data_IF_029546960100
#
_entry.id   IF_029546960100
#
_cell.length_a   1.000
_cell.length_b   1.000
_cell.length_c   1.000
_cell.angle_alpha   90.00
_cell.angle_beta   90.00
_cell.angle_gamma   90.00
#
_symmetry.space_group_name_H-M   'P 1'
#
loop_
_entity.id
_entity.type
_entity.pdbx_description
1 polymer ?
#
# COMPACT_ATOMS: atom_id res chain seq x y z
N UNK A 1 -1.25 33.42 58.92
CA UNK A 1 -2.32 32.36 59.31
C UNK A 1 -2.76 32.36 57.30
N UNK A 2 -2.05 31.26 56.79
CA UNK A 2 -2.30 31.35 55.51
C UNK A 2 -3.89 30.66 55.30
N UNK A 3 -4.89 31.01 54.54
CA UNK A 3 -6.00 30.36 54.18
C UNK A 3 -5.60 29.69 52.38
N UNK A 4 -5.52 28.57 52.46
CA UNK A 4 -5.70 27.77 50.88
C UNK A 4 -7.59 27.99 50.56
N UNK A 5 -7.49 28.48 49.43
CA UNK A 5 -8.76 28.23 48.47
C UNK A 5 -8.69 27.44 47.39
N UNK A 6 -8.88 26.26 47.80
CA UNK A 6 -9.12 25.83 46.09
C UNK A 6 -10.18 26.06 45.42
N UNK A 7 -9.89 26.51 44.08
CA UNK A 7 -10.95 26.72 43.14
C UNK A 7 -10.98 26.33 41.55
N UNK A 8 -11.84 24.79 41.54
CA UNK A 8 -11.75 24.31 40.87
C UNK A 8 -11.56 24.22 39.50
N UNK A 9 -11.26 23.17 38.42
CA UNK A 9 -11.28 23.61 37.09
C UNK A 9 -12.53 23.56 36.33
N UNK A 10 -12.44 24.51 34.99
CA UNK A 10 -14.05 24.41 34.06
C UNK A 10 -12.61 25.03 33.32
N UNK A 11 -12.22 24.26 32.22
CA UNK A 11 -11.75 24.00 31.17
C UNK A 11 -12.84 23.39 30.14
N UNK A 12 -14.00 23.95 30.32
CA UNK A 12 -15.40 24.08 28.78
C UNK A 12 -14.70 24.26 27.75
N UNK A 13 -14.48 23.06 26.97
CA UNK A 13 -14.56 23.07 25.54
C UNK A 13 -14.99 23.83 24.95
N UNK A 14 -14.55 24.86 23.49
CA UNK A 14 -15.23 25.13 22.77
C UNK A 14 -15.14 24.70 21.74
N UNK A 15 -16.24 24.02 21.58
CA UNK A 15 -16.53 23.26 20.02
C UNK A 15 -17.05 24.41 19.18
N UNK A 16 -16.38 24.77 18.07
CA UNK A 16 -16.34 25.70 16.84
C UNK A 16 -17.55 24.63 15.94
N UNK A 17 -18.53 24.60 16.42
CA UNK A 17 -19.47 24.18 14.91
C UNK A 17 -19.48 24.82 13.90
N UNK A 18 -18.55 24.63 13.02
CA UNK A 18 -18.40 25.00 11.44
C UNK A 18 -19.75 24.79 10.95
N UNK A 19 -20.52 24.97 10.59
CA UNK A 19 -21.78 25.05 9.91
C UNK A 19 -20.99 25.13 7.94
N UNK A 20 -20.90 23.96 7.30
CA UNK A 20 -20.81 23.56 6.55
C UNK A 20 -22.02 23.84 5.48
N UNK A 21 -22.38 24.79 5.01
CA UNK A 21 -23.70 25.41 4.15
C UNK A 21 -22.92 24.47 3.19
N UNK A 22 -23.24 23.78 2.31
CA UNK A 22 -23.68 23.02 1.11
C UNK A 22 -25.10 23.07 0.23
N UNK A 23 -24.11 24.21 -0.27
CA UNK A 23 -25.14 24.86 -1.39
C UNK A 23 -25.29 24.01 -2.19
N UNK A 24 -26.63 23.64 -2.36
CA UNK A 24 -27.39 22.36 -3.06
C UNK A 24 -26.99 22.65 -4.28
N UNK A 25 -26.47 22.79 -5.56
CA UNK A 25 -26.35 23.46 -6.77
C UNK A 25 -27.00 21.65 -7.27
N UNK A 26 -28.18 22.22 -8.17
CA UNK A 26 -29.33 21.94 -8.85
C UNK A 26 -28.24 21.02 -10.07
N UNK A 27 -28.43 19.61 -10.08
CA UNK A 27 -28.40 18.83 -10.97
C UNK A 27 -28.24 19.07 -12.16
N UNK A 28 -27.75 18.86 -13.08
CA UNK A 28 -28.35 19.62 -14.62
C UNK A 28 -28.02 18.24 -15.66
N UNK A 29 -28.56 17.75 -16.75
CA UNK A 29 -28.21 16.61 -17.37
C UNK A 29 -26.99 16.37 -18.01
N UNK A 30 -25.91 17.95 -18.32
CA UNK A 30 -25.12 18.07 -18.62
C UNK A 30 -23.83 17.06 -17.89
N UNK A 31 -24.42 17.73 -16.16
CA UNK A 31 -23.30 17.40 -15.06
C UNK A 31 -23.47 15.74 -15.08
N UNK A 32 -24.63 14.58 -15.09
CA UNK A 32 -25.18 13.78 -15.32
C UNK A 32 -24.04 12.81 -16.50
N UNK A 33 -23.99 13.61 -17.25
CA UNK A 33 -23.04 12.99 -18.54
C UNK A 33 -21.37 12.93 -18.67
N UNK A 34 -21.49 13.77 -18.11
CA UNK A 34 -19.82 14.33 -17.39
C UNK A 34 -19.70 13.29 -16.58
N UNK A 35 -20.69 12.89 -15.57
CA UNK A 35 -20.21 12.12 -14.52
C UNK A 35 -20.34 10.50 -15.35
N UNK A 36 -21.01 10.26 -16.05
CA UNK A 36 -20.71 8.82 -16.53
C UNK A 36 -20.14 8.54 -17.12
N UNK A 37 -19.41 9.59 -18.00
CA UNK A 37 -18.08 9.28 -18.47
C UNK A 37 -16.81 9.01 -17.59
N UNK A 38 -17.25 9.61 -16.46
CA UNK A 38 -15.84 9.60 -15.71
C UNK A 38 -15.82 7.89 -14.70
N UNK A 39 -17.63 7.99 -14.64
CA UNK A 39 -17.66 6.57 -14.01
C UNK A 39 -16.97 4.95 -15.11
N UNK A 40 -17.37 5.15 -16.48
CA UNK A 40 -17.01 4.44 -17.47
C UNK A 40 -15.31 3.96 -17.63
N UNK A 41 -14.34 6.12 -18.04
CA UNK A 41 -13.29 5.62 -17.71
C UNK A 41 -12.29 5.11 -16.35
N UNK A 42 -13.42 4.99 -15.09
CA UNK A 42 -12.54 4.24 -13.76
C UNK A 42 -12.69 3.26 -13.90
N UNK A 43 -13.98 2.55 -14.81
CA UNK A 43 -14.61 1.16 -14.92
C UNK A 43 -13.80 0.52 -15.57
N UNK A 44 -13.24 1.68 -16.88
CA UNK A 44 -12.56 0.77 -18.00
C UNK A 44 -10.66 0.62 -17.22
N UNK A 45 -10.55 1.78 -16.43
CA UNK A 45 -8.93 1.67 -15.71
C UNK A 45 -8.70 0.70 -15.00
N UNK A 46 -9.97 -0.28 -13.84
CA UNK A 46 -10.01 -0.79 -12.82
C UNK A 46 -9.95 -2.43 -13.68
N UNK A 47 -10.63 -2.18 -15.05
CA UNK A 47 -10.70 -3.43 -15.67
C UNK A 47 -9.56 -3.46 -16.40
N UNK A 48 -8.54 -2.61 -16.74
CA UNK A 48 -7.26 -2.57 -17.31
C UNK A 48 -5.95 -3.24 -16.39
N UNK A 49 -6.29 -2.63 -15.42
CA UNK A 49 -5.32 -3.30 -13.96
C UNK A 49 -5.51 -4.67 -13.85
N UNK A 50 -7.09 -5.08 -13.79
CA UNK A 50 -7.74 -6.60 -13.62
C UNK A 50 -7.26 -7.40 -14.54
N UNK A 51 -6.18 -6.72 -15.85
CA UNK A 51 -5.45 -7.63 -16.97
C UNK A 51 -3.79 -7.63 -16.56
N UNK A 52 -3.84 -6.75 -16.20
CA UNK A 52 -2.11 -6.33 -15.66
C UNK A 52 -1.95 -7.32 -14.75
N UNK A 53 -2.82 -7.08 -13.63
CA UNK A 53 -3.05 -8.17 -12.37
C UNK A 53 -3.32 -9.47 -12.89
N UNK A 54 -1.66 -10.57 -12.43
CA UNK A 54 -1.57 -11.88 -13.20
C UNK A 54 -3.01 -12.45 -12.24
N UNK A 55 -4.15 -12.54 -13.15
CA UNK A 55 -4.64 -13.67 -12.23
C UNK A 55 -3.75 -14.93 -11.81
N UNK A 56 -4.55 -15.08 -10.52
CA UNK A 56 -4.13 -16.36 -9.85
C UNK A 56 -4.22 -17.27 -11.19
N UNK A 57 -3.23 -17.46 -12.07
CA UNK A 57 -2.90 -18.99 -12.70
C UNK A 57 -3.78 -19.69 -11.21
N UNK A 58 -4.33 -20.47 -11.45
CA UNK A 58 -3.68 -21.72 -11.08
C UNK A 58 -2.49 -22.15 -11.55
N UNK A 59 -1.54 -21.53 -11.01
CA UNK A 59 -0.65 -22.54 -10.42
C UNK A 59 -0.97 -23.69 -10.13
N UNK A 60 -1.25 -24.98 -10.95
CA UNK A 60 -1.47 -26.33 -10.60
C UNK A 60 -0.42 -26.18 -9.82
N UNK A 61 -0.40 -26.09 -8.30
CA UNK A 61 0.17 -26.66 -7.08
C UNK A 61 -0.03 -27.93 -7.61
N UNK A 62 0.80 -28.55 -7.86
CA UNK A 62 1.46 -30.18 -7.48
C UNK A 62 0.26 -30.43 -6.77
N UNK A 63 -1.06 -30.96 -7.13
CA UNK A 63 -1.86 -31.45 -6.28
C UNK A 63 -0.66 -32.38 -5.27
N UNK A 64 -0.88 -32.03 -3.90
CA UNK A 64 -0.05 -33.18 -2.95
C UNK A 64 -0.78 -34.68 -3.80
N UNK A 65 0.29 -35.51 -4.20
CA UNK A 65 -0.55 -36.59 -4.89
C UNK A 65 -0.45 -37.27 -3.02
N UNK A 66 -2.04 -37.34 -2.84
CA UNK A 66 -2.53 -37.91 -1.92
C UNK A 66 -1.09 -39.30 -1.76
N UNK A 67 -0.47 -39.28 -0.45
CA UNK A 67 0.63 -39.95 -0.40
C UNK A 67 0.35 -41.39 -0.13
N UNK A 68 0.30 -41.93 -1.60
CA UNK A 68 -0.75 -43.19 -1.65
C UNK A 68 0.59 -44.03 -1.57
N UNK A 69 0.61 -44.25 -0.07
CA UNK A 69 1.59 -45.27 0.02
C UNK A 69 3.42 -45.57 -0.37
N UNK A 70 3.73 -44.81 -0.57
CA UNK A 70 4.89 -44.49 -0.53
C UNK A 70 5.67 -45.35 0.13
N UNK A 71 6.15 -46.87 0.24
CA UNK A 71 6.97 -47.65 0.97
C UNK A 71 7.66 -46.69 1.98
N UNK A 72 7.29 -46.95 3.27
CA UNK A 72 7.95 -46.12 4.39
C UNK A 72 9.34 -46.40 4.61
N UNK A 73 9.76 -45.29 4.05
CA UNK A 73 11.27 -44.67 4.19
C UNK A 73 11.81 -44.88 5.42
N UNK A 74 13.11 -44.57 6.36
CA UNK A 74 12.97 -44.37 7.65
C UNK A 74 12.40 -43.27 7.71
N UNK A 75 11.49 -43.07 8.96
CA UNK A 75 10.66 -42.30 10.08
C UNK A 75 11.45 -42.08 11.32
N UNK A 76 11.16 -40.80 11.75
CA UNK A 76 11.58 -40.60 12.88
C UNK A 76 10.11 -40.50 13.68
N UNK A 77 10.23 -41.32 15.01
CA UNK A 77 9.07 -41.00 15.93
C UNK A 77 9.04 -39.62 16.55
N UNK A 78 8.25 -38.68 16.51
CA UNK A 78 7.76 -37.46 16.84
C UNK A 78 6.56 -37.78 18.15
N UNK A 79 7.00 -37.24 19.10
CA UNK A 79 6.33 -36.78 19.93
C UNK A 79 5.70 -35.62 20.07
N UNK A 80 7.00 -34.65 20.01
CA UNK A 80 6.35 -33.01 20.17
C UNK A 80 7.08 -32.11 19.20
N UNK A 81 6.31 -31.53 18.72
CA UNK A 81 7.14 -30.50 17.37
C UNK A 81 7.50 -28.91 18.23
N UNK A 82 8.12 -28.44 18.52
CA UNK A 82 8.92 -26.88 18.93
C UNK A 82 8.69 -25.99 17.68
N UNK A 83 8.01 -24.91 17.32
CA UNK A 83 8.67 -23.93 16.53
C UNK A 83 8.92 -22.82 17.64
N UNK A 84 10.34 -21.97 17.32
CA UNK A 84 11.16 -21.08 17.82
C UNK A 84 11.41 -20.16 16.64
N UNK A 85 11.57 -18.70 17.27
CA UNK A 85 11.49 -17.57 16.57
C UNK A 85 10.73 -17.35 15.98
N UNK A 86 9.47 -17.72 16.33
CA UNK A 86 7.64 -17.13 16.10
C UNK A 86 7.35 -15.98 16.81
N UNK A 87 7.32 -14.41 16.42
CA UNK A 87 6.60 -13.27 16.78
C UNK A 87 5.55 -13.38 15.98
N UNK A 88 5.22 -13.29 14.79
CA UNK A 88 3.71 -12.83 14.09
C UNK A 88 3.25 -13.77 14.57
N UNK A 89 2.96 -14.70 14.97
CA UNK A 89 1.59 -15.54 14.94
C UNK A 89 1.50 -16.58 16.35
N UNK A 90 0.61 -16.09 16.81
CA UNK A 90 0.24 -16.77 18.35
C UNK A 90 0.54 -18.38 17.72
N UNK A 91 0.98 -18.83 19.70
CA UNK A 91 1.13 -20.70 19.79
C UNK A 91 -0.15 -21.54 18.86
N UNK A 92 -1.45 -20.82 19.15
CA UNK A 92 -2.91 -21.82 18.61
C UNK A 92 -2.49 -22.10 17.01
N UNK A 93 -1.92 -20.85 16.84
CA UNK A 93 -2.01 -20.77 15.29
C UNK A 93 -1.12 -21.66 14.19
N UNK A 94 0.51 -21.40 15.16
CA UNK A 94 1.30 -22.73 15.05
C UNK A 94 0.99 -24.58 14.92
N UNK A 95 0.03 -24.57 16.28
CA UNK A 95 0.10 -25.86 16.72
C UNK A 95 -1.09 -26.32 15.51
N UNK A 96 -2.03 -25.28 15.06
CA UNK A 96 -2.90 -26.04 14.28
C UNK A 96 -1.98 -26.45 12.82
N UNK A 97 -1.17 -26.29 12.41
CA UNK A 97 -0.17 -26.34 11.31
C UNK A 97 0.68 -27.96 11.79
N UNK A 98 1.54 -27.63 13.60
CA UNK A 98 2.07 -28.79 13.35
C UNK A 98 1.45 -29.94 14.42
N UNK A 99 0.42 -29.72 14.49
CA UNK A 99 -0.59 -31.20 15.31
C UNK A 99 -0.70 -32.13 14.75
N UNK A 100 -1.04 -32.60 13.27
CA UNK A 100 -1.17 -33.51 12.67
C UNK A 100 -0.15 -34.01 12.18
N UNK A 101 0.84 -34.00 12.61
CA UNK A 101 2.30 -34.10 12.66
C UNK A 101 3.22 -34.78 13.66
N UNK A 102 2.06 -34.35 15.19
CA UNK A 102 2.68 -34.54 15.98
C UNK A 102 2.54 -36.59 16.43
N UNK A 103 3.08 -37.02 17.51
CA UNK A 103 2.55 -38.24 17.98
C UNK A 103 2.67 -39.36 17.06
N UNK A 104 3.38 -39.06 16.04
CA UNK A 104 3.41 -40.54 14.79
C UNK A 104 4.96 -40.59 14.59
N UNK A 105 5.21 -40.96 13.61
CA UNK A 105 6.26 -41.36 12.89
C UNK A 105 6.06 -40.51 11.44
N UNK A 106 7.40 -39.75 11.58
CA UNK A 106 7.03 -38.51 10.52
C UNK A 106 8.59 -39.29 9.35
N UNK A 107 8.55 -39.21 8.57
CA UNK A 107 9.74 -38.95 6.96
C UNK A 107 9.87 -37.39 7.06
N UNK A 108 10.92 -37.34 5.84
CA UNK A 108 11.70 -36.62 5.47
C UNK A 108 10.63 -35.59 4.14
N UNK A 109 9.94 -36.47 3.86
CA UNK A 109 8.51 -35.82 2.72
C UNK A 109 7.69 -35.13 3.62
N UNK A 110 7.24 -35.72 4.54
CA UNK A 110 6.45 -34.66 5.84
C UNK A 110 6.91 -34.00 6.23
N UNK A 111 8.24 -33.58 6.81
CA UNK A 111 9.00 -32.78 7.93
C UNK A 111 8.88 -31.82 6.60
N UNK A 112 9.28 -31.86 5.25
CA UNK A 112 9.30 -31.05 4.28
C UNK A 112 8.10 -30.45 4.02
N UNK A 113 6.87 -31.19 4.10
CA UNK A 113 5.62 -30.21 4.08
C UNK A 113 4.90 -29.97 5.15
N UNK A 114 5.61 -30.40 6.65
CA UNK A 114 5.60 -29.35 7.68
C UNK A 114 6.04 -27.96 7.12
N UNK A 115 7.33 -27.82 6.78
CA UNK A 115 8.00 -27.04 6.68
C UNK A 115 7.40 -25.95 5.37
N UNK A 116 7.22 -26.55 4.84
CA UNK A 116 6.18 -25.54 3.47
C UNK A 116 4.93 -24.82 4.13
N UNK A 117 4.10 -25.89 4.71
CA UNK A 117 2.97 -25.53 5.25
C UNK A 117 3.20 -24.36 6.24
N UNK A 118 4.19 -24.14 7.30
CA UNK A 118 4.70 -23.27 8.02
C UNK A 118 4.95 -22.01 7.37
N UNK A 119 5.65 -22.02 6.20
CA UNK A 119 6.76 -21.11 5.19
C UNK A 119 5.61 -20.12 4.42
N UNK A 120 4.18 -21.00 4.27
CA UNK A 120 2.82 -20.60 3.17
C UNK A 120 2.19 -19.58 4.75
N UNK A 121 1.80 -20.00 5.68
CA UNK A 121 1.71 -19.11 7.03
C UNK A 121 1.82 -18.11 6.87
N UNK A 122 3.19 -17.96 6.73
CA UNK A 122 3.84 -16.33 6.34
C UNK A 122 3.55 -15.96 5.38
N UNK A 123 3.45 -16.48 4.35
CA UNK A 123 3.37 -15.95 2.52
C UNK A 123 1.91 -15.29 2.61
N UNK A 124 1.09 -15.97 3.13
CA UNK A 124 -0.33 -15.84 3.33
C UNK A 124 -0.46 -14.21 4.29
N UNK A 125 0.37 -13.78 5.14
CA UNK A 125 0.58 -12.68 5.91
C UNK A 125 1.39 -11.73 5.33
N UNK A 126 2.13 -12.04 3.69
CA UNK A 126 2.55 -11.30 3.08
C UNK A 126 3.83 -11.11 3.69
N UNK A 127 4.64 -12.09 4.67
CA UNK A 127 5.78 -12.04 5.12
C UNK A 127 6.61 -12.91 4.55
N UNK A 128 7.45 -12.33 3.48
CA UNK A 128 7.90 -12.66 2.32
C UNK A 128 9.00 -12.72 2.07
N UNK A 129 9.84 -12.31 3.79
CA UNK A 129 11.31 -12.66 3.67
C UNK A 129 11.85 -13.85 5.15
N UNK A 130 10.62 -14.31 5.60
CA UNK A 130 10.34 -15.38 6.63
C UNK A 130 10.72 -16.97 6.22
N UNK A 131 11.05 -17.70 6.93
CA UNK A 131 11.27 -18.84 6.38
C UNK A 131 11.64 -19.74 7.60
N UNK A 132 11.10 -20.86 7.28
CA UNK A 132 10.91 -21.95 8.60
C UNK A 132 12.45 -22.91 8.26
N UNK A 133 12.85 -23.51 9.04
CA UNK A 133 14.42 -24.79 9.04
C UNK A 133 14.76 -25.16 10.12
N UNK A 134 14.98 -26.37 9.86
CA UNK A 134 15.22 -27.27 10.60
C UNK A 134 17.04 -27.51 11.38
N UNK A 135 16.83 -27.10 12.45
CA UNK A 135 18.45 -26.90 13.23
C UNK A 135 19.19 -28.19 12.99
N UNK A 136 20.19 -27.99 13.19
CA UNK A 136 21.14 -29.36 13.59
C UNK A 136 20.74 -30.01 14.64
N UNK A 137 20.01 -31.42 15.07
CA UNK A 137 19.43 -31.92 16.25
C UNK A 137 19.28 -33.09 16.23
N UNK A 138 19.38 -34.28 17.16
CA UNK A 138 19.01 -35.45 17.51
C UNK A 138 17.63 -36.19 17.84
N UNK A 139 17.12 -36.42 16.56
CA UNK A 139 15.11 -36.18 16.49
C UNK A 139 15.19 -37.46 17.01
N UNK A 140 15.85 -38.73 16.92
CA UNK A 140 15.62 -40.00 17.20
C UNK A 140 15.65 -40.21 19.03
N UNK A 141 16.79 -39.60 19.44
CA UNK A 141 17.15 -39.57 20.76
C UNK A 141 15.88 -38.89 21.19
N UNK A 142 15.61 -37.69 21.22
CA UNK A 142 14.71 -36.68 21.80
C UNK A 142 13.04 -37.28 21.50
N UNK A 143 12.96 -37.64 20.33
CA UNK A 143 11.57 -37.59 19.73
C UNK A 143 11.17 -36.00 19.25
N UNK A 144 11.64 -35.31 19.36
CA UNK A 144 11.63 -33.46 19.24
C UNK A 144 11.96 -33.19 18.11
N UNK A 145 11.05 -32.84 17.02
CA UNK A 145 11.52 -32.11 16.26
C UNK A 145 10.73 -30.74 16.64
N UNK A 146 12.41 -29.86 16.61
CA UNK A 146 12.51 -28.66 16.66
C UNK A 146 12.70 -27.82 15.54
N UNK A 147 11.83 -26.65 15.10
CA UNK A 147 11.90 -25.74 14.03
C UNK A 147 12.32 -24.17 14.33
N UNK A 148 12.96 -23.59 13.61
CA UNK A 148 13.11 -22.39 13.79
C UNK A 148 13.22 -21.63 12.58
N UNK A 149 11.89 -20.46 12.90
CA UNK A 149 11.41 -19.36 12.16
C UNK A 149 12.26 -18.30 12.29
N UNK A 150 12.97 -17.61 10.78
CA UNK A 150 13.48 -16.55 10.77
C UNK A 150 12.70 -15.58 10.37
N UNK A 151 12.72 -14.77 10.92
CA UNK A 151 11.69 -13.56 10.70
C UNK A 151 11.82 -12.38 10.03
N UNK A 152 12.40 -12.44 8.66
CA UNK A 152 13.01 -11.38 8.09
C UNK A 152 13.33 -9.90 8.17
N UNK A 153 13.65 -9.21 8.64
CA UNK A 153 13.67 -7.91 9.08
C UNK A 153 14.24 -7.02 7.61
N UNK A 154 13.54 -5.26 7.73
CA UNK A 154 14.52 -4.46 7.15
C UNK A 154 15.34 -4.13 7.37
N UNK A 155 17.08 -3.88 7.04
CA UNK A 155 17.89 -3.65 7.70
C UNK A 155 18.01 -1.77 7.10
N UNK A 156 17.83 -1.97 5.53
CA UNK A 156 18.11 -0.37 5.03
C UNK A 156 17.02 -0.07 4.04
N UNK A 157 16.45 0.85 3.98
CA UNK A 157 15.59 1.62 2.47
C UNK A 157 16.88 2.16 1.63
N UNK A 158 17.34 2.01 0.12
CA UNK A 158 17.95 2.50 -0.23
C UNK A 158 17.02 2.88 -1.57
N UNK A 159 18.03 4.64 -2.49
CA UNK A 159 16.69 4.75 -4.13
C UNK A 159 18.36 4.43 -4.93
N UNK A 160 17.91 4.07 -6.06
CA UNK A 160 18.60 3.88 -7.02
C UNK A 160 20.27 3.70 -6.62
N UNK A 161 20.07 2.50 -5.65
CA UNK A 161 21.52 1.63 -5.09
C UNK A 161 21.87 2.04 -4.09
N UNK A 162 21.62 3.53 -3.84
CA UNK A 162 22.20 4.27 -2.91
C UNK A 162 21.82 4.53 -1.21
N UNK A 163 22.11 4.20 -0.04
CA UNK A 163 21.26 4.93 1.83
C UNK A 163 21.23 5.90 1.48
N UNK A 164 19.30 5.87 2.00
CA UNK A 164 19.11 6.90 2.31
C UNK A 164 19.15 6.94 3.74
N UNK A 165 20.00 8.12 4.33
CA UNK A 165 20.54 8.21 5.62
C UNK A 165 20.41 9.87 6.25
N UNK A 166 19.97 10.06 7.18
CA UNK A 166 19.63 11.20 8.13
C UNK A 166 18.95 12.58 7.29
N UNK A 167 18.71 13.28 8.11
CA UNK A 167 17.33 14.31 8.30
C UNK A 167 18.22 14.92 6.93
N UNK A 168 17.44 15.61 6.08
CA UNK A 168 17.78 16.30 4.52
C UNK A 168 18.26 15.52 3.55
N UNK A 169 18.62 14.63 3.66
CA UNK A 169 19.30 13.88 2.87
C UNK A 169 18.39 13.84 1.31
N UNK A 170 18.63 13.47 -0.25
CA UNK A 170 18.02 13.57 -0.98
C UNK A 170 17.30 12.30 -1.15
N UNK A 171 15.65 12.41 -1.13
CA UNK A 171 14.66 11.90 -0.80
C UNK A 171 14.13 11.05 0.22
N UNK A 172 15.15 11.73 1.20
CA UNK A 172 14.56 11.33 2.89
C UNK A 172 13.07 11.74 3.43
N UNK A 173 12.43 12.67 2.77
CA UNK A 173 11.25 12.87 2.91
C UNK A 173 10.07 12.00 1.93
N UNK A 174 10.53 11.59 0.73
CA UNK A 174 10.17 10.46 0.02
C UNK A 174 9.57 9.17 0.79
N UNK A 175 11.52 8.42 1.31
CA UNK A 175 11.05 7.72 2.61
C UNK A 175 10.46 7.33 3.48
N UNK A 176 10.46 8.49 4.50
CA UNK A 176 9.54 8.64 5.46
C UNK A 176 8.25 9.19 5.27
N UNK A 177 8.06 9.39 4.40
CA UNK A 177 6.27 9.64 4.02
C UNK A 177 5.46 8.48 3.13
N UNK A 178 6.48 7.16 1.93
CA UNK A 178 6.05 5.83 1.70
C UNK A 178 6.53 5.26 2.87
N UNK A 179 7.33 4.94 3.71
CA UNK A 179 7.61 4.04 4.42
C UNK A 179 7.99 3.89 5.58
N UNK A 180 6.69 4.81 6.36
CA UNK A 180 7.05 5.20 7.92
C UNK A 180 7.27 3.90 8.68
N UNK A 181 8.41 3.87 9.36
CA UNK A 181 8.62 3.37 10.75
C UNK A 181 8.98 1.27 10.09
N UNK A 182 9.52 1.25 8.77
CA UNK A 182 10.17 -0.12 8.13
C UNK A 182 10.90 -0.53 8.62
N UNK A 183 12.32 -0.05 8.88
CA UNK A 183 13.48 0.28 9.32
C UNK A 183 13.78 -0.37 10.19
N UNK A 184 14.06 -1.87 10.77
CA UNK A 184 14.14 -2.47 11.74
C UNK A 184 13.18 -3.40 11.84
N UNK A 185 11.88 -3.42 11.19
CA UNK A 185 10.97 -4.23 11.49
C UNK A 185 10.89 -5.38 10.52
N UNK A 186 10.18 -6.35 11.01
CA UNK A 186 9.56 -7.45 9.86
C UNK A 186 9.37 -7.15 8.63
N UNK A 187 9.70 -7.44 8.04
CA UNK A 187 9.14 -7.25 6.17
C UNK A 187 7.68 -7.48 6.06
N UNK A 188 6.69 -7.20 5.26
CA UNK A 188 5.76 -7.37 4.65
C UNK A 188 5.33 -6.69 3.40
N UNK A 189 5.35 -7.99 2.70
CA UNK A 189 4.94 -7.38 1.37
C UNK A 189 3.88 -5.99 0.75
N UNK A 190 2.46 -6.36 1.51
CA UNK A 190 1.21 -5.13 1.82
C UNK A 190 2.18 -3.73 2.23
N UNK A 191 3.43 -3.64 3.01
CA UNK A 191 3.54 -2.26 3.38
C UNK A 191 4.65 -2.05 2.47
N UNK A 192 5.07 -2.66 1.83
CA UNK A 192 5.89 -2.06 0.44
C UNK A 192 5.42 -1.73 -0.77
N UNK A 193 3.98 -2.46 -0.81
CA UNK A 193 3.46 -2.32 -2.24
C UNK A 193 2.74 -0.78 -2.06
N UNK A 194 2.23 -0.90 -0.77
CA UNK A 194 1.53 0.47 0.07
C UNK A 194 2.59 1.96 -0.50
N UNK A 195 3.91 1.63 -0.08
CA UNK A 195 4.86 2.93 0.11
C UNK A 195 5.47 2.80 -1.44
N UNK A 196 5.09 1.90 -2.15
CA UNK A 196 5.69 2.34 -3.84
C UNK A 196 4.62 2.65 -4.73
N UNK A 197 3.15 2.23 -3.99
CA UNK A 197 1.97 3.38 -4.86
C UNK A 197 2.29 4.69 -4.04
N UNK A 198 2.21 5.18 -3.09
CA UNK A 198 2.24 6.38 -2.88
C UNK A 198 3.12 7.00 -3.14
N UNK A 199 4.47 6.51 -3.60
CA UNK A 199 5.43 7.27 -4.38
C UNK A 199 5.02 7.64 -6.10
N UNK A 200 4.26 6.08 -6.71
CA UNK A 200 3.89 6.29 -8.09
C UNK A 200 2.26 6.85 -8.29
N UNK A 201 1.79 7.39 -7.15
CA UNK A 201 1.13 8.15 -7.14
C UNK A 201 1.13 9.90 -8.05
N UNK A 202 2.27 10.06 -7.66
CA UNK A 202 2.71 11.18 -8.39
C UNK A 202 2.90 10.77 -10.08
N UNK A 203 2.30 11.57 -10.74
CA UNK A 203 2.63 10.86 -12.63
C UNK A 203 4.14 11.70 -12.75
N UNK A 204 4.74 12.16 -12.17
CA UNK A 204 6.09 12.14 -12.65
C UNK A 204 7.25 11.11 -12.68
N UNK A 205 6.71 9.81 -11.50
CA UNK A 205 6.99 8.82 -11.05
C UNK A 205 7.11 7.63 -11.65
N UNK A 206 8.04 6.63 -11.99
CA UNK A 206 8.30 5.41 -12.49
C UNK A 206 8.88 4.41 -11.86
N UNK A 207 8.50 4.33 -10.18
CA UNK A 207 9.45 3.53 -9.11
C UNK A 207 9.25 2.25 -9.29
N UNK A 208 10.04 1.40 -9.02
CA UNK A 208 9.84 0.04 -9.34
C UNK A 208 10.72 -0.49 -7.44
N UNK A 209 10.42 -1.84 -7.00
CA UNK A 209 11.01 -2.27 -5.94
C UNK A 209 12.16 -3.53 -6.08
N UNK A 210 12.95 -3.32 -5.53
CA UNK A 210 13.78 -4.73 -5.40
C UNK A 210 13.92 -5.13 -4.16
N UNK A 211 14.10 -6.38 -3.35
CA UNK A 211 15.09 -6.52 -2.27
C UNK A 211 16.23 -7.17 -2.80
N UNK A 212 17.33 -6.93 -2.17
CA UNK A 212 18.86 -6.81 -1.99
C UNK A 212 18.95 -7.71 -0.36
N UNK A 213 19.74 -8.65 -0.18
CA UNK A 213 20.34 -8.82 1.03
C UNK A 213 21.14 -8.35 1.97
N UNK A 214 20.72 -8.50 2.96
CA UNK A 214 21.02 -7.42 3.97
C UNK A 214 23.05 -7.74 4.33
N UNK A 215 23.59 -7.34 5.45
CA UNK A 215 24.73 -7.39 5.65
C UNK A 215 24.53 -8.57 6.34
N UNK A 216 23.46 -9.04 7.53
CA UNK A 216 23.53 -10.00 8.84
C UNK A 216 21.97 -11.11 8.18
N UNK A 217 22.26 -12.25 8.82
CA UNK A 217 21.60 -13.48 8.10
C UNK A 217 19.98 -12.70 9.04
N UNK A 218 18.83 -13.88 7.95
CA UNK A 218 17.68 -12.67 8.15
C UNK A 218 17.80 -11.34 8.05
N UNK A 219 17.87 -10.74 7.85
CA UNK A 219 17.98 -8.73 6.71
C UNK A 219 18.13 -8.55 5.37
N UNK A 220 17.28 -7.84 5.12
CA UNK A 220 16.92 -7.41 3.62
C UNK A 220 17.03 -5.81 3.54
N UNK A 221 17.54 -5.11 2.50
CA UNK A 221 17.34 -3.81 2.07
C UNK A 221 16.21 -3.67 0.92
N UNK A 222 15.60 -2.53 0.90
CA UNK A 222 14.76 -2.77 -0.14
C UNK A 222 14.90 -1.57 -0.88
N UNK A 223 15.34 -1.24 -2.10
CA UNK A 223 15.92 -0.92 -3.25
C UNK A 223 14.73 -0.18 -3.90
N UNK A 224 14.70 1.15 -3.97
CA UNK A 224 13.89 1.79 -4.77
C UNK A 224 14.51 2.04 -6.15
N UNK A 225 13.91 1.78 -7.05
CA UNK A 225 14.45 2.63 -8.22
C UNK A 225 13.71 3.22 -8.98
N UNK A 226 13.87 4.79 -9.26
CA UNK A 226 12.90 5.56 -9.42
C UNK A 226 13.70 6.88 -10.21
N UNK A 227 13.23 7.17 -11.53
CA UNK A 227 13.89 7.87 -11.87
C UNK A 227 12.87 9.53 -12.70
N UNK A 228 12.12 9.88 -11.85
CA UNK A 228 11.23 11.20 -11.85
C UNK A 228 11.59 11.69 -13.28
N UNK A 229 10.43 12.18 -14.02
CA UNK A 229 10.38 12.79 -15.17
C UNK A 229 10.36 13.95 -14.61
N UNK A 230 9.38 15.08 -15.42
CA UNK A 230 9.22 16.49 -15.32
C UNK A 230 8.18 16.68 -14.00
N UNK A 231 8.39 16.94 -12.80
CA UNK A 231 7.51 17.37 -11.87
C UNK A 231 6.43 18.05 -12.41
N UNK A 232 6.23 18.76 -13.28
CA UNK A 232 5.59 19.52 -13.54
C UNK A 232 4.55 19.12 -15.06
N UNK A 233 2.53 18.85 -14.75
CA UNK A 233 2.28 18.61 -15.49
C UNK A 233 1.42 19.72 -16.07
N UNK A 234 0.75 20.22 -17.58
CA UNK A 234 0.14 21.09 -17.98
C UNK A 234 -1.05 20.16 -18.68
N UNK A 235 -2.32 20.50 -18.77
CA UNK A 235 -3.24 19.99 -19.23
C UNK A 235 -4.21 20.98 -19.84
N UNK A 236 -4.88 20.76 -21.25
CA UNK A 236 -5.77 22.21 -21.44
C UNK A 236 -6.91 21.09 -22.66
N UNK A 237 -8.03 21.42 -22.15
CA UNK A 237 -9.34 21.34 -22.62
C UNK A 237 -10.26 21.81 -23.34
N UNK A 238 -11.22 21.28 -24.14
CA UNK A 238 -12.22 22.54 -24.67
C UNK A 238 -13.34 21.33 -25.28
N UNK A 239 -14.37 21.78 -24.68
CA UNK A 239 -15.78 20.57 -24.64
C UNK A 239 -16.80 22.02 -24.78
N UNK A 240 -17.96 21.39 -25.38
CA UNK A 240 -19.08 21.91 -25.53
C UNK A 240 -20.19 21.19 -24.03
N UNK A 241 -19.66 20.69 -23.32
CA UNK A 241 -20.61 20.20 -22.09
C UNK A 241 -20.58 20.92 -21.43
N UNK A 242 -20.64 22.88 -21.77
CA UNK A 242 -21.69 23.49 -20.68
C UNK A 242 -22.67 23.38 -20.59
N UNK A 243 -23.64 24.53 -19.78
CA UNK A 243 -25.08 24.46 -19.99
C UNK A 243 -25.40 25.90 -20.80
N UNK A 244 -26.74 25.73 -20.98
CA UNK A 244 -27.32 26.84 -21.40
C UNK A 244 -27.31 28.50 -20.81
N UNK A 245 -27.30 28.06 -19.09
CA UNK A 245 -27.67 29.18 -18.64
C UNK A 245 -26.13 29.82 -18.44
N UNK A 246 -24.92 29.11 -18.65
CA UNK A 246 -23.71 29.68 -18.81
C UNK A 246 -22.64 29.60 -19.72
N UNK A 247 -23.51 29.26 -21.03
CA UNK A 247 -22.75 28.66 -22.08
C UNK A 247 -22.12 27.24 -22.15
N UNK A 248 -22.53 26.71 -23.58
CA UNK A 248 -22.07 25.58 -23.91
C UNK A 248 -20.69 25.64 -24.14
N UNK A 249 -19.90 26.43 -24.41
CA UNK A 249 -18.88 26.31 -24.61
C UNK A 249 -17.38 26.34 -23.34
N UNK A 250 -16.94 24.93 -23.23
CA UNK A 250 -16.21 24.60 -21.68
C UNK A 250 -15.08 24.75 -22.15
N UNK A 251 -14.19 25.64 -21.39
CA UNK A 251 -12.23 25.24 -21.63
C UNK A 251 -11.71 25.26 -20.33
N UNK A 252 -10.51 24.62 -20.01
CA UNK A 252 -10.09 24.00 -18.91
C UNK A 252 -8.86 24.46 -19.21
N UNK A 253 -8.27 24.61 -18.20
CA UNK A 253 -6.86 24.40 -17.68
C UNK A 253 -6.14 23.76 -16.41
N UNK A 254 -5.46 23.10 -16.54
CA UNK A 254 -5.06 22.30 -15.04
C UNK A 254 -3.64 22.48 -15.31
N UNK A 255 -2.88 22.94 -14.23
CA UNK A 255 -1.52 22.54 -14.05
C UNK A 255 -1.01 21.99 -12.63
N UNK A 256 -0.49 20.63 -12.39
CA UNK A 256 0.25 19.99 -11.35
C UNK A 256 1.58 19.93 -11.35
N UNK A 257 2.16 19.81 -9.93
CA UNK A 257 3.52 19.65 -9.53
C UNK A 257 3.34 18.96 -8.72
N UNK A 258 4.31 17.58 -9.16
CA UNK A 258 4.64 16.28 -8.01
C UNK A 258 5.97 16.64 -7.00
N UNK A 259 5.92 16.42 -6.13
CA UNK A 259 7.25 16.55 -5.42
C UNK A 259 7.68 17.52 -4.99
N UNK A 260 6.90 19.05 -4.76
CA UNK A 260 7.40 20.12 -4.53
C UNK A 260 8.08 20.27 -3.53
N UNK A 261 7.84 20.03 -1.88
CA UNK A 261 8.43 19.67 -0.80
C UNK A 261 9.38 18.62 -0.47
N UNK A 262 9.20 17.45 -1.54
CA UNK A 262 10.31 16.85 -1.10
C UNK A 262 9.18 15.48 -0.34
N UNK A 263 8.41 15.29 -0.12
CA UNK A 263 7.66 14.32 0.76
C UNK A 263 6.49 13.89 0.16
N UNK A 264 6.48 13.26 -1.13
CA UNK A 264 5.55 12.76 -2.01
C UNK A 264 4.26 13.61 -1.80
N UNK A 265 4.68 14.76 -1.81
CA UNK A 265 2.95 16.15 -1.81
C UNK A 265 3.04 15.72 -3.48
N UNK A 266 1.44 16.10 -4.03
CA UNK A 266 1.05 16.37 -5.11
C UNK A 266 -0.10 17.50 -5.10
N UNK A 267 0.40 18.42 -5.54
CA UNK A 267 0.06 20.06 -5.87
C UNK A 267 -1.00 19.88 -7.57
N UNK A 268 -2.42 20.36 -7.54
CA UNK A 268 -3.21 20.49 -8.74
C UNK A 268 -4.12 22.17 -8.43
N UNK A 269 -3.73 22.09 -9.70
CA UNK A 269 -4.62 23.73 -9.82
C UNK A 269 -5.31 23.53 -10.94
N UNK A 270 -6.91 23.55 -10.79
CA UNK A 270 -7.48 23.97 -12.32
C UNK A 270 -8.56 25.14 -12.50
N UNK A 271 -8.18 25.82 -13.45
CA UNK A 271 -9.14 26.98 -13.85
C UNK A 271 -9.80 26.34 -14.94
N UNK A 272 -11.23 26.88 -14.73
CA UNK A 272 -12.41 26.25 -16.02
C UNK A 272 -13.28 27.65 -16.49
N UNK A 273 -13.63 27.91 -18.12
CA UNK A 273 -14.11 28.97 -18.36
C UNK A 273 -15.44 28.23 -19.05
N UNK A 274 -16.54 28.64 -18.76
CA UNK A 274 -17.85 28.45 -19.69
C UNK A 274 -18.46 29.83 -20.00
N UNK A 275 -18.87 29.78 -21.63
CA UNK A 275 -19.77 31.01 -22.00
C UNK A 275 -19.95 30.74 -23.34
N UNK A 276 -20.68 31.60 -24.08
CA UNK A 276 -20.63 31.79 -25.88
C UNK A 276 -19.41 31.64 -26.92
N UNK A 277 -18.67 31.17 -26.29
CA UNK A 277 -17.04 31.45 -27.13
C UNK A 277 -16.85 31.13 -28.27
N UNK A 278 -17.89 29.69 -28.38
CA UNK A 278 -18.03 29.06 -30.02
C UNK A 278 -18.32 29.93 -31.22
N UNK A 279 -18.16 29.68 -32.29
CA UNK A 279 -18.58 31.03 -33.33
C UNK A 279 -20.05 30.57 -34.11
N UNK A 280 -20.63 29.13 -33.70
CA UNK A 280 -22.15 28.80 -33.70
C UNK A 280 -23.08 29.52 -33.23
N UNK A 281 -24.33 29.70 -33.58
CA UNK A 281 -25.62 30.05 -32.98
C UNK A 281 -25.93 29.29 -31.96
N UNK A 282 -26.61 29.97 -31.18
CA UNK A 282 -27.13 29.00 -30.07
C UNK A 282 -26.03 28.58 -28.97
N UNK A 283 -24.83 29.06 -28.50
CA UNK A 283 -23.95 28.33 -27.54
C UNK A 283 -24.38 28.96 -26.42
N UNK A 284 -26.09 29.43 -26.02
CA UNK A 284 -26.10 29.57 -24.18
C UNK A 284 -26.43 31.06 -24.28
N UNK A 285 -26.05 31.70 -22.94
CA UNK A 285 -26.72 32.84 -22.65
C UNK A 285 -25.67 32.79 -21.06
N UNK A 286 -24.42 33.34 -21.27
CA UNK A 286 -23.73 33.46 -19.42
C UNK A 286 -22.42 33.52 -19.99
N UNK A 287 -21.94 33.27 -18.72
CA UNK A 287 -20.65 32.87 -18.42
C UNK A 287 -20.57 32.68 -16.80
N UNK A 288 -19.26 31.65 -16.91
CA UNK A 288 -18.98 31.18 -15.52
C UNK A 288 -17.20 30.95 -15.40
N UNK A 289 -16.71 31.35 -13.89
CA UNK A 289 -15.73 30.97 -14.20
C UNK A 289 -15.31 30.69 -13.27
N UNK A 290 -14.32 29.03 -12.88
CA UNK A 290 -14.40 28.39 -11.37
C UNK A 290 -12.64 28.12 -11.30
N UNK A 291 -12.03 28.32 -10.37
CA UNK A 291 -10.79 27.83 -9.97
C UNK A 291 -10.88 27.25 -8.89
N UNK A 292 -10.07 25.62 -8.97
CA UNK A 292 -10.15 24.66 -7.71
C UNK A 292 -8.62 24.55 -7.93
N UNK A 293 -8.18 24.09 -6.37
CA UNK A 293 -7.20 23.23 -6.28
C UNK A 293 -7.16 22.14 -5.07
N UNK A 294 -6.38 21.49 -5.62
CA UNK A 294 -6.28 20.26 -4.65
C UNK A 294 -4.83 20.22 -4.09
N UNK A 295 -4.06 19.86 -2.94
CA UNK A 295 -3.21 19.42 -2.52
C UNK A 295 -2.98 18.12 -1.71
N UNK A 296 -2.28 17.02 -1.69
CA UNK A 296 -2.14 16.16 -0.87
C UNK A 296 -1.20 15.43 -1.06
N UNK A 297 -0.72 14.72 0.13
CA UNK A 297 0.46 14.31 1.21
C UNK A 297 0.29 12.90 1.70
N UNK A 298 1.06 12.13 1.29
CA UNK A 298 1.22 10.90 1.82
C UNK A 298 1.75 10.70 3.41
N UNK A 299 1.29 9.40 4.32
CA UNK A 299 2.04 8.64 5.27
C UNK A 299 2.04 7.13 5.62
N UNK A 300 2.49 6.46 5.21
CA UNK A 300 2.35 4.88 4.61
C UNK A 300 0.90 4.99 4.12
N UNK A 301 -0.21 4.08 5.31
CA UNK A 301 -1.35 3.79 4.73
C UNK A 301 -2.21 5.23 4.75
N UNK A 302 -1.54 6.30 5.00
CA UNK A 302 -2.73 7.41 5.02
C UNK A 302 -2.35 8.42 4.21
N UNK A 303 -3.69 9.17 3.17
CA UNK A 303 -3.32 10.16 2.37
C UNK A 303 -4.31 11.14 3.10
N UNK A 304 -3.28 12.82 3.04
CA UNK A 304 -4.31 13.98 3.27
C UNK A 304 -4.87 14.72 2.45
N UNK A 305 -4.86 15.34 2.39
CA UNK A 305 -5.60 15.76 0.92
C UNK A 305 -6.63 17.52 1.72
N UNK A 306 -6.24 18.48 0.97
CA UNK A 306 -7.46 19.63 1.02
C UNK A 306 -7.24 19.68 -0.28
N UNK A 307 -8.81 20.62 -0.44
CA UNK A 307 -9.23 20.80 -1.74
C UNK A 307 -10.01 22.58 -1.40
N UNK A 308 -9.94 23.02 -2.63
CA UNK A 308 -10.48 24.25 -2.79
C UNK A 308 -11.05 24.95 -3.75
N UNK A 309 -12.26 25.59 -3.99
CA UNK A 309 -12.91 25.99 -4.94
C UNK A 309 -13.57 26.90 -5.33
#
# INVERSE_FOLDING_TARGET
MTSISRSAAAIGGLLAAVLAASAAAAQTPNDDFARRQAQEAEQQRLQSLGQMTPKPSPAEVPQPEKAGDQKAGPCFAITHIEVEGVTRFSAGAIDKVTAPYANRCVGVGEINALLRDLTHLYLDKGFVSSRVYVPAQDIARTKVLRLVAVEGTLADIYINGKPVSGFGAAGSGVIATAFPGMKGEITNLRDIEQGLDQINRLTSNNAKTAMLPGKTDGTSILNIENKPSHPWHLSFGNSNLGQEQTGYSKSSASLGYDNLFGINDQWNFAYEHTGPDYPWRDDGHGKSNSYSGNVSVPYGYWTFSANGS
#
